data_IF_262495193388
#
_entry.id   IF_262495193388
#
_cell.length_a   1.000
_cell.length_b   1.000
_cell.length_c   1.000
_cell.angle_alpha   90.00
_cell.angle_beta   90.00
_cell.angle_gamma   90.00
#
_symmetry.space_group_name_H-M   'P 1'
#
loop_
_entity.id
_entity.type
_entity.pdbx_description
1 polymer ?
#
# COMPACT_ATOMS: atom_id res chain seq x y z
N UNK A 1 14.73 24.60 4.24
CA UNK A 1 14.43 23.22 4.07
C UNK A 1 15.29 22.18 4.36
N UNK A 2 14.89 21.96 5.86
CA UNK A 2 15.66 20.77 6.54
C UNK A 2 15.58 19.34 5.89
N UNK A 3 16.63 19.02 5.58
CA UNK A 3 17.14 17.24 5.37
C UNK A 3 16.19 16.88 5.89
N UNK A 4 15.23 15.50 5.97
CA UNK A 4 14.50 14.55 6.02
C UNK A 4 16.02 13.53 7.13
N UNK A 5 15.88 13.53 8.24
CA UNK A 5 17.14 12.00 8.61
C UNK A 5 16.46 10.80 7.63
N UNK A 6 17.76 10.27 7.22
CA UNK A 6 17.34 8.96 6.79
C UNK A 6 17.08 7.96 7.82
N UNK A 7 16.59 8.24 9.03
CA UNK A 7 15.73 7.30 10.07
C UNK A 7 13.86 7.38 9.25
N UNK A 8 13.52 8.88 8.78
CA UNK A 8 12.45 8.97 8.55
C UNK A 8 12.15 8.96 7.05
N UNK A 9 13.31 8.91 6.37
CA UNK A 9 12.42 8.14 4.79
C UNK A 9 12.14 7.15 5.29
N UNK A 10 13.46 6.11 5.21
CA UNK A 10 12.78 4.82 5.17
C UNK A 10 11.51 4.32 5.75
N UNK A 11 10.63 4.92 6.87
CA UNK A 11 9.38 5.30 6.79
C UNK A 11 8.54 5.55 6.02
N UNK A 12 9.18 6.11 5.05
CA UNK A 12 8.16 6.42 3.66
C UNK A 12 8.02 5.34 2.58
N UNK A 13 8.84 4.29 2.94
CA UNK A 13 9.52 3.27 2.28
C UNK A 13 8.66 2.19 2.37
N UNK A 14 7.99 1.07 1.24
CA UNK A 14 7.31 -0.13 1.40
C UNK A 14 8.41 -1.00 0.42
N UNK A 15 8.87 -1.93 0.84
CA UNK A 15 9.29 -3.06 0.00
C UNK A 15 8.13 -4.03 -0.96
N UNK A 16 7.74 -4.06 -1.69
CA UNK A 16 7.04 -5.02 -2.24
C UNK A 16 7.36 -6.54 -2.02
N UNK A 17 6.95 -7.49 -1.58
CA UNK A 17 7.81 -8.95 -1.59
C UNK A 17 6.63 -9.50 -1.80
N UNK A 18 7.19 -9.70 -3.53
CA UNK A 18 6.37 -10.08 -5.13
C UNK A 18 6.89 -11.22 -5.04
N UNK A 19 7.48 -11.93 -3.93
CA UNK A 19 8.02 -12.83 -4.14
C UNK A 19 7.58 -14.63 -4.05
N UNK A 20 8.25 -15.45 -4.74
CA UNK A 20 6.87 -17.04 -4.78
C UNK A 20 7.35 -17.88 -3.02
N UNK A 21 8.54 -17.47 -2.30
CA UNK A 21 8.59 -18.49 -1.18
C UNK A 21 9.30 -17.49 0.23
N UNK A 22 9.00 -17.63 1.30
CA UNK A 22 8.65 -16.96 2.80
C UNK A 22 10.46 -17.34 2.84
N UNK A 23 11.15 -18.01 2.06
CA UNK A 23 12.86 -18.06 2.53
C UNK A 23 13.69 -16.32 1.48
N UNK A 24 13.09 -16.75 0.41
CA UNK A 24 13.62 -15.40 -0.73
C UNK A 24 13.11 -14.00 -0.29
N UNK A 25 11.43 -14.56 0.59
CA UNK A 25 10.88 -12.97 1.32
C UNK A 25 11.63 -12.73 2.25
N UNK A 26 12.26 -13.58 2.81
CA UNK A 26 12.79 -13.67 4.60
C UNK A 26 14.42 -13.12 4.41
N UNK A 27 15.03 -13.75 3.33
CA UNK A 27 16.58 -12.51 2.54
C UNK A 27 16.82 -11.44 1.92
N UNK A 28 15.23 -10.82 1.04
CA UNK A 28 14.80 -9.56 1.04
C UNK A 28 14.82 -8.78 2.12
N UNK A 29 13.77 -9.00 3.22
CA UNK A 29 13.46 -8.80 4.38
C UNK A 29 15.40 -8.27 5.04
N UNK A 30 15.81 -9.33 5.47
CA UNK A 30 17.46 -8.54 6.07
C UNK A 30 18.09 -8.13 5.22
N UNK A 31 18.23 -8.08 4.34
CA UNK A 31 18.78 -7.69 2.92
C UNK A 31 18.66 -6.17 3.04
N UNK A 32 17.44 -5.82 2.98
CA UNK A 32 16.60 -4.29 3.05
C UNK A 32 16.23 -3.58 4.10
N UNK A 33 16.54 -4.28 5.25
CA UNK A 33 15.63 -3.45 6.65
C UNK A 33 16.65 -2.00 6.83
N UNK A 34 17.53 -1.74 6.35
CA UNK A 34 17.89 -0.79 6.53
C UNK A 34 17.31 0.26 5.67
N UNK A 35 16.69 0.03 3.90
CA UNK A 35 16.39 0.99 3.35
C UNK A 35 14.61 0.98 3.59
N UNK A 36 14.08 0.26 3.77
CA UNK A 36 12.61 -0.06 4.18
C UNK A 36 12.38 -0.08 5.31
N UNK A 37 11.33 0.93 6.15
CA UNK A 37 10.60 0.89 7.14
C UNK A 37 9.12 -0.25 7.28
N UNK A 38 8.80 -0.36 6.33
CA UNK A 38 7.46 -1.41 5.82
C UNK A 38 7.81 -2.48 4.76
N UNK A 39 7.45 -3.56 5.01
CA UNK A 39 7.43 -4.48 3.94
C UNK A 39 6.24 -5.54 3.64
N UNK A 40 6.00 -5.49 2.75
CA UNK A 40 4.29 -5.65 2.38
C UNK A 40 3.86 -7.02 1.56
N UNK A 41 3.21 -7.72 1.70
CA UNK A 41 3.19 -9.04 1.40
C UNK A 41 2.08 -9.09 0.68
N UNK A 42 1.91 -9.54 -0.84
CA UNK A 42 0.51 -9.87 -1.40
C UNK A 42 0.19 -11.20 -1.70
N UNK A 43 -0.86 -11.61 -2.72
CA UNK A 43 -1.75 -12.48 -2.67
C UNK A 43 -0.80 -13.56 -3.04
N UNK A 44 0.06 -13.19 -3.72
CA UNK A 44 1.20 -14.32 -4.62
C UNK A 44 1.95 -15.13 -3.12
N UNK A 45 2.48 -14.37 -2.19
CA UNK A 45 3.22 -14.88 -0.86
C UNK A 45 2.66 -15.31 -0.17
N UNK A 46 0.96 -14.81 0.43
CA UNK A 46 -0.02 -15.32 1.11
C UNK A 46 -0.72 -16.42 0.77
N UNK A 47 -1.25 -16.46 0.05
CA UNK A 47 -1.84 -17.75 -0.53
C UNK A 47 -1.34 -18.75 -0.94
N UNK A 48 0.11 -18.79 -0.95
CA UNK A 48 1.37 -19.99 -0.64
C UNK A 48 1.77 -20.43 0.03
N UNK A 49 1.71 -19.72 1.79
CA UNK A 49 2.38 -19.66 2.77
C UNK A 49 1.42 -20.01 3.89
N UNK A 50 0.20 -18.80 3.74
CA UNK A 50 -0.75 -18.93 4.99
C UNK A 50 -0.13 -17.50 5.61
N UNK A 51 -0.83 -17.21 6.63
CA UNK A 51 -0.66 -16.20 7.70
C UNK A 51 0.95 -16.40 8.45
N UNK A 52 1.50 -17.72 8.40
CA UNK A 52 2.81 -18.01 9.31
C UNK A 52 3.63 -17.08 8.89
N UNK A 53 3.64 -16.22 7.18
CA UNK A 53 4.77 -15.82 6.86
C UNK A 53 4.90 -14.48 7.43
N UNK A 54 3.77 -13.96 8.28
CA UNK A 54 3.71 -12.25 9.19
C UNK A 54 4.34 -12.79 10.20
N UNK A 55 4.90 -13.75 11.04
CA UNK A 55 5.86 -13.82 11.56
C UNK A 55 7.01 -14.20 11.60
N UNK A 56 7.60 -15.08 10.11
CA UNK A 56 9.02 -15.39 9.48
C UNK A 56 9.29 -14.03 8.90
N UNK A 57 8.38 -12.95 8.29
CA UNK A 57 8.76 -11.61 7.79
C UNK A 57 9.52 -10.93 9.08
N UNK A 58 8.83 -10.74 10.22
CA UNK A 58 8.82 -9.67 11.25
C UNK A 58 10.16 -10.59 11.90
N UNK A 59 10.79 -12.04 12.03
CA UNK A 59 11.69 -12.67 12.95
C UNK A 59 12.63 -12.31 11.73
N UNK A 60 12.50 -11.92 10.79
CA UNK A 60 13.76 -11.69 9.57
C UNK A 60 14.42 -10.39 10.09
N UNK A 61 13.74 -9.36 10.45
CA UNK A 61 13.68 -8.47 10.77
C UNK A 61 12.74 -6.81 10.44
N UNK A 62 11.78 -7.24 9.35
CA UNK A 62 10.55 -6.24 9.47
C UNK A 62 9.95 -5.87 10.74
N UNK A 63 10.24 -4.14 10.66
CA UNK A 63 9.65 -3.51 12.15
C UNK A 63 8.33 -3.35 11.34
N UNK A 64 8.16 -3.10 10.42
CA UNK A 64 6.16 -3.19 9.96
C UNK A 64 5.84 -4.27 8.70
N UNK A 65 5.01 -4.80 8.98
CA UNK A 65 4.02 -5.94 7.90
C UNK A 65 3.06 -4.85 7.45
N UNK A 66 2.96 -4.94 5.98
CA UNK A 66 1.84 -4.95 5.83
C UNK A 66 1.35 -5.59 4.64
N UNK A 67 0.02 -6.15 4.95
CA UNK A 67 -0.82 -7.24 4.21
C UNK A 67 -1.79 -6.30 3.16
N UNK A 68 -1.54 -7.14 1.81
CA UNK A 68 -2.12 -6.30 1.08
C UNK A 68 -2.97 -7.32 -0.01
N UNK A 69 -4.03 -7.85 0.70
CA UNK A 69 -4.83 -8.90 0.42
C UNK A 69 -6.38 -8.30 -0.24
N UNK A 70 -6.56 -7.06 0.05
CA UNK A 70 -7.57 -6.60 -0.77
C UNK A 70 -8.89 -7.34 -0.29
N UNK A 71 -9.62 -6.96 0.41
CA UNK A 71 -10.43 -8.08 0.57
C UNK A 71 -11.50 -7.83 0.44
N UNK A 72 -12.55 -8.37 0.22
CA UNK A 72 -13.66 -8.17 -0.71
C UNK A 72 -15.02 -9.11 -0.90
N UNK A 73 -15.74 -8.99 0.11
CA UNK A 73 -16.92 -10.04 0.23
C UNK A 73 -18.24 -9.20 0.97
N UNK A 74 -18.95 -10.19 1.23
CA UNK A 74 -20.31 -9.49 2.12
C UNK A 74 -19.83 -9.32 3.53
N UNK A 75 -20.62 -8.25 4.13
CA UNK A 75 -19.79 -7.60 5.41
C UNK A 75 -19.19 -8.38 6.56
N UNK A 76 -20.33 -9.09 6.90
CA UNK A 76 -19.66 -10.62 8.17
C UNK A 76 -18.29 -11.67 7.48
N UNK A 77 -18.71 -11.75 6.28
CA UNK A 77 -17.31 -12.92 6.09
C UNK A 77 -16.14 -11.41 5.64
N UNK A 78 -15.84 -10.28 5.83
CA UNK A 78 -14.89 -9.72 5.93
C UNK A 78 -14.37 -9.23 6.91
N UNK A 79 -15.57 -8.98 7.83
CA UNK A 79 -15.28 -9.14 9.24
C UNK A 79 -14.52 -10.08 10.31
N UNK A 80 -15.09 -11.27 9.74
CA UNK A 80 -14.26 -12.42 10.48
C UNK A 80 -12.86 -12.30 9.65
N UNK A 81 -12.39 -12.70 8.33
CA UNK A 81 -10.83 -12.31 7.95
C UNK A 81 -10.23 -11.42 8.61
N UNK A 82 -10.84 -10.21 8.59
CA UNK A 82 -10.03 -9.29 9.55
C UNK A 82 -9.61 -9.64 10.53
N UNK A 83 -10.61 -10.32 11.52
CA UNK A 83 -10.59 -10.56 12.79
C UNK A 83 -9.50 -11.81 12.96
N UNK A 84 -9.54 -12.66 11.85
CA UNK A 84 -8.26 -13.64 11.83
C UNK A 84 -6.97 -12.85 11.45
N UNK A 85 -6.98 -12.35 10.83
CA UNK A 85 -5.86 -11.19 10.09
C UNK A 85 -5.36 -10.31 11.21
N UNK A 86 -6.00 -10.43 12.23
CA UNK A 86 -5.70 -9.16 13.21
C UNK A 86 -4.96 -10.34 14.19
N UNK A 87 -5.16 -11.08 14.49
CA UNK A 87 -4.35 -11.98 15.13
C UNK A 87 -3.15 -12.48 14.49
N UNK A 88 -2.79 -12.83 13.33
CA UNK A 88 -1.69 -12.62 12.80
C UNK A 88 -0.48 -11.39 13.08
N UNK A 89 -1.18 -10.42 12.97
CA UNK A 89 -0.18 -9.06 14.22
C UNK A 89 0.07 -8.12 12.68
N UNK A 90 -0.40 -8.43 11.51
CA UNK A 90 0.40 -6.93 10.49
C UNK A 90 0.35 -5.68 10.91
N UNK A 91 0.23 -4.67 10.78
CA UNK A 91 0.85 -3.39 10.89
C UNK A 91 -0.38 -2.61 10.05
N UNK A 92 -0.57 -3.13 8.84
CA UNK A 92 -1.39 -2.54 7.77
C UNK A 92 -2.38 -3.99 7.14
N UNK A 93 -3.55 -3.23 6.86
CA UNK A 93 -3.87 -4.78 6.14
C UNK A 93 -5.22 -3.92 4.88
N UNK A 94 -5.55 -4.37 3.44
CA UNK A 94 -6.30 -3.91 2.91
C UNK A 94 -7.48 -4.48 2.61
N UNK A 95 -8.37 -3.90 2.23
CA UNK A 95 -9.95 -3.54 1.96
C UNK A 95 -9.90 -2.97 0.89
N UNK A 96 -11.42 -4.07 -0.17
CA UNK A 96 -11.76 -3.14 -1.34
C UNK A 96 -12.85 -1.75 -0.90
N UNK A 97 -12.57 -0.61 -1.10
CA UNK A 97 -13.73 0.72 -0.94
C UNK A 97 -14.94 -0.40 -1.67
N UNK A 98 -15.00 -1.08 -2.68
CA UNK A 98 -15.85 -1.16 -3.30
C UNK A 98 -17.26 -1.92 -2.72
N UNK A 99 -16.43 -2.68 -1.42
CA UNK A 99 -17.63 -3.21 -0.69
C UNK A 99 -18.51 -2.38 -0.01
N UNK A 100 -19.11 -1.11 0.10
CA UNK A 100 -19.36 -0.76 0.67
C UNK A 100 -19.15 -0.02 1.83
N UNK A 101 -19.86 0.61 2.56
CA UNK A 101 -19.89 1.45 3.91
C UNK A 101 -19.73 0.28 4.90
N UNK A 102 -20.89 -0.85 4.63
CA UNK A 102 -21.51 -1.82 6.00
C UNK A 102 -20.01 -2.70 6.08
N UNK A 103 -19.34 -3.22 4.95
CA UNK A 103 -18.16 -3.82 5.33
C UNK A 103 -17.46 -3.78 5.21
N UNK A 104 -16.94 -2.29 5.02
CA UNK A 104 -15.86 -1.83 5.77
C UNK A 104 -16.16 -1.32 6.79
N UNK A 105 -17.33 -0.83 8.20
CA UNK A 105 -17.18 -0.33 8.90
C UNK A 105 -17.30 -1.60 9.80
N UNK A 106 -17.71 -3.32 9.47
CA UNK A 106 -17.33 -4.26 10.31
C UNK A 106 -16.03 -4.37 10.23
N UNK A 107 -15.52 -4.32 8.91
CA UNK A 107 -14.19 -4.69 9.01
C UNK A 107 -13.26 -3.60 10.15
N UNK A 108 -13.44 -2.03 9.87
CA UNK A 108 -13.10 -1.74 10.75
C UNK A 108 -13.06 -1.72 12.56
N UNK A 109 -13.99 -2.37 12.47
CA UNK A 109 -14.75 -2.85 14.24
C UNK A 109 -13.74 -3.76 14.19
N UNK A 110 -13.76 -5.31 13.59
CA UNK A 110 -13.19 -6.29 13.63
C UNK A 110 -11.63 -6.16 14.19
N UNK A 111 -10.84 -5.24 13.46
CA UNK A 111 -9.38 -4.81 14.06
C UNK A 111 -9.23 -4.13 15.84
N UNK A 112 -10.60 -4.17 16.71
CA UNK A 112 -9.78 -3.79 17.90
C UNK A 112 -9.05 -2.46 17.96
N UNK A 113 -8.26 -1.48 16.77
CA UNK A 113 -7.67 -0.67 16.91
C UNK A 113 -6.10 -1.21 17.32
N UNK A 114 -6.20 -2.56 16.56
CA UNK A 114 -4.68 -3.60 16.92
C UNK A 114 -3.96 -3.25 15.56
N UNK A 115 -5.04 -2.76 14.49
CA UNK A 115 -4.11 -2.41 13.29
C UNK A 115 -4.96 -1.98 11.82
N UNK A 116 -3.73 -1.27 10.96
CA UNK A 116 -4.75 -0.28 10.59
C UNK A 116 -5.03 -0.77 9.29
N UNK A 117 -6.31 -0.62 9.02
CA UNK A 117 -7.32 -0.80 7.82
C UNK A 117 -6.88 0.27 6.99
N UNK A 118 -6.75 -0.11 5.43
CA UNK A 118 -6.36 0.73 4.19
C UNK A 118 -7.58 -0.07 2.85
N UNK A 119 -8.28 1.56 2.75
CA UNK A 119 -9.35 1.29 1.99
C UNK A 119 -8.74 1.45 0.42
N UNK A 120 -8.65 0.35 -0.75
CA UNK A 120 -8.11 0.37 -1.75
C UNK A 120 -9.47 0.66 -3.04
N UNK A 121 -9.03 2.03 -3.55
CA UNK A 121 -10.07 2.88 -4.01
C UNK A 121 -10.01 2.57 -5.73
N UNK A 122 -10.03 2.93 -6.19
CA UNK A 122 -9.53 1.74 -7.73
C UNK A 122 -8.14 1.71 -8.04
N UNK A 123 -8.21 0.23 -8.69
CA UNK A 123 -6.79 -0.04 -9.14
C UNK A 123 -6.28 0.77 -9.74
N UNK A 124 -5.03 0.97 -9.71
CA UNK A 124 -3.61 1.63 -10.60
C UNK A 124 -3.89 1.31 -12.09
N UNK A 125 -4.23 -0.09 -12.26
CA UNK A 125 -4.47 -0.59 -13.64
C UNK A 125 -5.51 -0.23 -14.49
N UNK A 126 -6.61 -0.06 -13.84
CA UNK A 126 -8.17 0.49 -14.56
C UNK A 126 -8.05 1.92 -14.68
N UNK A 127 -8.70 1.64 -16.27
CA UNK A 127 -8.98 2.84 -16.71
C UNK A 127 -10.47 3.12 -16.92
N UNK A 128 -10.95 4.51 -17.57
CA UNK A 128 -12.28 4.59 -17.87
C UNK A 128 -12.81 3.80 -18.59
N UNK A 129 -12.11 2.99 -19.78
CA UNK A 129 -13.29 2.45 -20.17
C UNK A 129 -13.34 0.80 -19.51
N UNK A 130 -12.57 0.33 -18.46
CA UNK A 130 -12.43 -0.67 -17.30
C UNK A 130 -13.62 -0.67 -16.74
N UNK A 131 -14.03 0.54 -15.72
CA UNK A 131 -14.76 1.37 -15.16
C UNK A 131 -16.22 0.84 -15.92
N UNK A 132 -16.29 1.59 -17.09
CA UNK A 132 -17.96 1.60 -17.98
C UNK A 132 -17.83 0.31 -18.66
N UNK A 133 -17.01 -1.09 -18.50
CA UNK A 133 -17.02 -2.31 -18.64
C UNK A 133 -17.68 -3.28 -17.57
N UNK A 134 -17.37 -2.61 -16.55
CA UNK A 134 -18.08 -2.70 -15.05
C UNK A 134 -19.20 -2.48 -14.91
N UNK A 135 -20.10 -1.46 -15.38
CA UNK A 135 -21.20 -0.61 -15.25
C UNK A 135 -20.68 0.02 -14.10
N UNK A 136 -19.59 1.07 -14.47
CA UNK A 136 -19.10 2.38 -13.65
C UNK A 136 -18.90 3.66 -14.66
N UNK A 137 -20.06 4.27 -15.13
CA UNK A 137 -19.59 5.64 -15.87
C UNK A 137 -18.81 6.64 -15.36
N UNK A 138 -18.29 6.48 -14.40
CA UNK A 138 -17.97 7.80 -13.34
C UNK A 138 -16.27 7.45 -14.05
N UNK A 139 -15.48 8.53 -14.24
CA UNK A 139 -13.85 8.85 -14.27
C UNK A 139 -13.62 8.00 -13.23
N UNK A 140 -11.94 7.57 -13.14
CA UNK A 140 -11.05 7.24 -11.71
C UNK A 140 -11.37 7.74 -11.13
N UNK A 141 -10.60 9.00 -11.44
CA UNK A 141 -11.06 10.08 -10.54
C UNK A 141 -12.20 10.40 -9.76
N UNK A 142 -13.60 10.66 -10.27
CA UNK A 142 -14.90 10.84 -9.26
C UNK A 142 -15.24 9.90 -9.08
N UNK A 143 -14.24 8.55 -9.20
CA UNK A 143 -15.16 7.18 -8.28
C UNK A 143 -13.63 7.23 -7.00
N UNK A 144 -12.81 7.64 -7.22
CA UNK A 144 -11.73 7.85 -6.26
C UNK A 144 -12.38 8.40 -5.15
N UNK A 145 -12.72 9.86 -5.40
CA UNK A 145 -12.71 10.63 -4.81
C UNK A 145 -14.26 10.47 -3.70
N UNK A 146 -14.88 10.08 -4.28
CA UNK A 146 -16.69 9.39 -3.63
C UNK A 146 -16.12 7.93 -3.01
N UNK A 147 -14.97 7.40 -3.44
CA UNK A 147 -14.86 6.34 -2.50
C UNK A 147 -13.71 6.56 -1.12
N UNK A 148 -13.17 7.36 -1.33
CA UNK A 148 -12.13 7.70 -0.39
C UNK A 148 -12.77 8.84 0.58
N UNK A 149 -14.20 9.18 0.49
CA UNK A 149 -14.70 9.99 1.55
C UNK A 149 -15.49 8.53 2.25
N UNK A 150 -15.74 7.71 1.57
CA UNK A 150 -16.59 6.87 2.06
C UNK A 150 -15.78 5.71 2.97
N UNK A 151 -14.69 5.46 2.72
CA UNK A 151 -14.15 4.49 3.34
C UNK A 151 -13.32 5.83 4.88
N UNK A 152 -13.05 7.38 4.58
CA UNK A 152 -13.19 7.72 5.85
C UNK A 152 -14.19 7.89 7.01
N UNK A 153 -15.68 7.92 6.26
CA UNK A 153 -16.90 7.92 7.08
C UNK A 153 -16.92 6.58 7.12
N UNK A 154 -16.50 5.44 7.23
CA UNK A 154 -16.24 4.20 7.52
C UNK A 154 -15.51 3.98 8.62
N UNK A 155 -14.55 4.61 8.74
CA UNK A 155 -13.64 4.95 9.90
C UNK A 155 -12.32 4.28 9.25
N UNK A 156 -11.80 4.18 8.44
CA UNK A 156 -10.62 3.49 7.33
C UNK A 156 -9.45 4.19 8.02
N UNK A 157 -8.19 3.59 8.76
CA UNK A 157 -7.21 4.34 9.13
C UNK A 157 -6.19 5.37 8.20
N UNK A 158 -6.69 4.80 6.44
CA UNK A 158 -6.07 5.39 5.22
C UNK A 158 -6.59 4.58 4.07
N UNK A 159 -5.14 4.70 3.08
CA UNK A 159 -6.33 4.93 1.42
C UNK A 159 -4.92 4.36 0.69
N UNK A 160 -5.52 2.85 0.48
CA UNK A 160 -4.83 3.05 -1.09
C UNK A 160 -5.33 3.55 -2.59
N UNK A 161 -4.18 4.60 -3.26
CA UNK A 161 -4.79 5.37 -4.37
C UNK A 161 -3.12 5.38 -5.15
N UNK A 162 -3.97 5.83 -6.82
CA UNK A 162 -2.60 6.05 -7.56
C UNK A 162 -1.68 7.16 -7.28
N UNK A 163 -0.60 7.55 -7.82
CA UNK A 163 0.27 8.26 -7.78
C UNK A 163 -0.68 10.34 -8.25
N UNK A 164 -1.72 9.99 -9.33
CA UNK A 164 -1.87 10.55 -10.19
C UNK A 164 -3.41 11.22 -9.24
N UNK A 165 -3.50 10.71 -8.39
CA UNK A 165 -5.30 11.01 -7.49
C UNK A 165 -5.13 11.44 -6.20
N UNK A 166 -3.43 11.22 -5.69
CA UNK A 166 -3.27 11.74 -4.49
C UNK A 166 -3.27 13.14 -4.16
N UNK A 167 -3.02 14.05 -4.85
CA UNK A 167 -3.23 15.27 -4.66
C UNK A 167 -4.58 15.98 -4.20
N UNK A 168 -5.47 15.03 -5.10
CA UNK A 168 -6.89 15.57 -5.09
C UNK A 168 -7.69 14.65 -3.87
N UNK A 169 -6.98 13.61 -3.75
CA UNK A 169 -7.36 12.54 -2.82
C UNK A 169 -7.34 13.75 -1.14
N UNK A 170 -6.01 14.37 -0.63
CA UNK A 170 -5.58 14.99 0.14
C UNK A 170 -6.75 16.65 0.18
N UNK A 171 -6.73 17.08 -0.87
CA UNK A 171 -7.70 17.80 -0.91
C UNK A 171 -9.14 17.69 -0.47
N UNK A 172 -9.40 16.44 -0.65
CA UNK A 172 -10.95 16.19 -0.73
C UNK A 172 -10.98 16.22 0.89
N UNK A 173 -9.90 14.98 1.28
CA UNK A 173 -10.07 14.50 2.86
C UNK A 173 -9.94 15.72 3.67
N UNK A 174 -8.76 17.03 3.65
CA UNK A 174 -8.28 17.87 4.60
C UNK A 174 -6.97 17.30 5.13
N UNK A 175 -5.69 17.89 5.00
CA UNK A 175 -4.58 17.69 5.39
C UNK A 175 -4.41 16.20 6.85
N UNK A 176 -5.40 16.18 7.51
CA UNK A 176 -5.29 15.49 9.04
C UNK A 176 -5.77 13.61 8.99
N UNK A 177 -4.69 13.07 9.08
CA UNK A 177 -4.73 11.57 10.12
C UNK A 177 -4.64 10.44 9.09
N UNK A 178 -5.27 10.53 7.93
CA UNK A 178 -5.53 9.55 7.13
C UNK A 178 -3.98 9.24 6.19
N UNK A 179 -3.46 8.05 6.33
CA UNK A 179 -2.34 7.59 5.57
C UNK A 179 -2.47 7.13 4.38
N UNK A 180 -2.14 7.82 3.14
CA UNK A 180 -2.41 7.82 1.92
C UNK A 180 -1.04 6.88 1.55
N UNK A 181 -1.29 5.28 1.56
CA UNK A 181 -0.46 4.78 0.41
C UNK A 181 -0.67 4.43 -1.36
N UNK A 182 0.60 4.90 -1.83
CA UNK A 182 0.41 5.10 -3.02
C UNK A 182 2.16 3.75 -3.99
N UNK A 183 1.32 2.76 -4.37
CA UNK A 183 1.71 2.02 -5.45
C UNK A 183 2.17 2.73 -6.27
N UNK A 184 2.62 2.35 -7.54
CA UNK A 184 3.48 2.73 -8.78
C UNK A 184 4.80 3.58 -8.81
N UNK A 185 5.34 3.50 -8.06
CA UNK A 185 6.56 4.34 -8.37
C UNK A 185 7.80 3.95 -8.73
N UNK A 186 7.98 5.10 -9.23
CA UNK A 186 9.29 4.90 -10.55
C UNK A 186 10.11 5.92 -10.18
N UNK A 187 11.94 5.73 -10.27
CA UNK A 187 12.73 6.51 -10.65
C UNK A 187 12.49 6.96 -11.48
N UNK A 188 13.12 8.62 -11.63
CA UNK A 188 12.71 9.64 -12.90
C UNK A 188 13.91 8.33 -13.92
N UNK A 189 13.34 8.30 -15.34
CA UNK A 189 13.93 7.30 -16.34
C UNK A 189 13.40 6.44 -15.75
N UNK A 190 12.99 5.10 -15.25
CA UNK A 190 12.47 3.81 -15.45
C UNK A 190 11.59 3.39 -16.00
N UNK A 191 11.47 1.75 -16.29
CA UNK A 191 10.59 1.35 -17.38
C UNK A 191 9.12 1.41 -16.86
N UNK A 192 8.39 1.54 -17.58
CA UNK A 192 7.43 1.58 -17.83
C UNK A 192 6.29 0.02 -17.70
N UNK A 193 6.15 -0.97 -16.16
CA UNK A 193 5.71 -2.21 -16.65
C UNK A 193 4.35 -2.28 -16.62
N UNK A 194 3.47 -2.92 -16.10
CA UNK A 194 1.62 -3.07 -15.96
C UNK A 194 1.00 -1.96 -15.19
N UNK A 195 1.70 -0.93 -14.89
CA UNK A 195 1.31 0.44 -14.23
C UNK A 195 1.57 1.24 -14.88
N UNK A 196 0.30 1.44 -15.23
CA UNK A 196 -0.27 3.13 -16.15
C UNK A 196 -0.26 4.02 -15.29
N UNK A 197 -0.16 4.35 -14.10
CA UNK A 197 -0.26 5.77 -13.59
C UNK A 197 0.86 5.98 -12.43
N UNK A 198 1.94 6.31 -12.86
CA UNK A 198 3.27 6.30 -12.20
C UNK A 198 3.75 7.52 -11.60
N UNK A 199 4.22 7.72 -11.03
CA UNK A 199 5.06 8.87 -10.36
C UNK A 199 6.97 9.05 -9.61
N UNK A 200 7.33 9.96 -9.70
CA UNK A 200 8.53 9.84 -9.13
C UNK A 200 8.30 9.79 -7.60
N UNK A 201 9.06 9.26 -6.87
CA UNK A 201 8.96 9.19 -5.17
C UNK A 201 8.83 10.53 -4.37
N UNK A 202 9.41 11.32 -5.22
CA UNK A 202 9.28 12.90 -5.17
C UNK A 202 8.02 13.96 -5.52
N UNK A 203 7.33 13.34 -6.36
CA UNK A 203 5.99 13.61 -6.84
C UNK A 203 5.00 13.03 -5.82
N UNK A 204 5.31 12.27 -5.64
CA UNK A 204 4.07 11.33 -4.67
C UNK A 204 3.85 12.26 -3.75
N UNK A 205 5.36 11.90 -2.85
CA UNK A 205 5.35 12.54 -1.47
C UNK A 205 4.79 14.49 -1.28
N UNK A 206 6.09 15.21 -2.64
CA UNK A 206 4.77 16.82 -2.78
C UNK A 206 3.48 16.19 -2.60
N UNK A 207 2.62 15.51 -3.52
CA UNK A 207 1.45 15.43 -3.44
C UNK A 207 0.83 15.08 -2.37
N UNK A 208 1.31 14.32 -1.38
CA UNK A 208 0.57 14.20 -0.13
C UNK A 208 0.78 12.71 -0.01
N UNK A 209 1.33 11.99 -0.36
CA UNK A 209 1.99 10.42 0.09
C UNK A 209 2.19 10.14 1.23
N UNK A 210 1.75 9.25 2.13
CA UNK A 210 2.71 8.80 3.49
C UNK A 210 3.58 7.28 3.25
N UNK A 211 2.95 6.53 2.29
CA UNK A 211 4.25 5.72 1.96
C UNK A 211 3.96 4.87 0.74
N UNK A 212 5.30 5.06 0.03
CA UNK A 212 5.40 4.50 -1.42
C UNK A 212 5.59 3.30 -0.74
N UNK A 213 4.95 2.81 -2.24
CA UNK A 213 5.08 0.73 -2.58
C UNK A 213 6.04 0.78 -3.59
N UNK A 214 6.93 -0.12 -3.39
CA UNK A 214 7.68 -0.30 -4.57
C UNK A 214 8.32 -1.69 -4.59
N UNK A 215 8.33 -2.48 -5.60
CA UNK A 215 8.26 -3.60 -6.34
C UNK A 215 9.51 -4.11 -6.96
N UNK A 216 9.39 -4.01 -7.75
CA UNK A 216 10.37 -4.33 -9.53
C UNK A 216 11.31 -3.79 -9.32
N UNK A 217 11.21 -2.51 -9.52
CA UNK A 217 12.68 -1.67 -9.49
C UNK A 217 13.88 -2.17 -8.58
N UNK A 218 13.17 -2.62 -7.36
CA UNK A 218 14.60 -3.29 -6.37
C UNK A 218 14.68 -4.33 -6.39
N UNK A 219 13.67 -5.34 -6.80
CA UNK A 219 13.35 -6.71 -6.24
C UNK A 219 14.84 -7.50 -7.72
N UNK A 220 14.60 -6.71 -9.04
CA UNK A 220 15.00 -7.28 -10.56
C UNK A 220 16.43 -6.83 -10.54
N UNK A 221 16.61 -5.72 -9.88
CA UNK A 221 18.28 -4.98 -9.92
C UNK A 221 19.61 -5.48 -9.77
N UNK A 222 20.21 -5.54 -10.38
CA UNK A 222 21.59 -6.13 -10.17
C UNK A 222 21.66 -5.49 -9.27
N UNK A 223 21.87 -4.61 -8.65
CA UNK A 223 22.28 -3.36 -7.64
C UNK A 223 21.15 -2.90 -6.59
N UNK A 224 20.40 -3.85 -6.02
CA UNK A 224 19.20 -3.06 -5.31
C UNK A 224 19.59 -2.20 -3.93
N UNK A 225 20.50 -2.05 -3.94
CA UNK A 225 21.33 -1.17 -2.74
C UNK A 225 21.55 0.38 -3.57
N UNK A 226 22.05 -0.06 -4.58
CA UNK A 226 22.01 1.32 -5.52
C UNK A 226 20.54 1.98 -5.87
N UNK A 227 20.11 1.10 -5.91
CA UNK A 227 17.83 1.58 -6.21
C UNK A 227 17.56 2.39 -5.15
N UNK A 228 18.34 1.69 -3.71
CA UNK A 228 17.84 1.90 -2.37
C UNK A 228 18.54 3.80 -2.45
N UNK A 229 19.76 3.56 -2.78
CA UNK A 229 20.37 5.28 -2.45
C UNK A 229 19.78 6.22 -3.43
N UNK A 230 19.31 6.18 -4.33
CA UNK A 230 18.53 6.63 -5.34
C UNK A 230 17.38 7.47 -4.99
N UNK A 231 16.86 6.20 -4.45
CA UNK A 231 15.19 6.75 -3.90
C UNK A 231 15.84 7.28 -2.71
N UNK A 232 16.17 7.41 -1.83
CA UNK A 232 16.84 8.37 -1.03
C UNK A 232 17.06 9.58 -1.35
N UNK A 233 18.18 9.75 -2.53
CA UNK A 233 18.42 10.81 -2.74
C UNK A 233 17.48 11.60 -3.41
N UNK A 234 16.52 11.01 -4.00
CA UNK A 234 15.29 11.45 -4.79
C UNK A 234 14.40 12.51 -3.43
N UNK A 235 14.52 11.68 -2.46
CA UNK A 235 13.55 11.99 -1.34
C UNK A 235 13.70 13.45 -0.31
N UNK A 236 15.06 13.49 -0.82
CA UNK A 236 15.92 14.25 0.58
C UNK A 236 16.33 15.34 -0.52
N UNK A 237 16.28 15.64 -1.78
CA UNK A 237 16.54 16.83 -2.27
C UNK A 237 15.15 17.92 -2.85
#
# INVERSE_FOLDING_TARGET
>A
MSRLPEADVRKQLCLALDVATVEEACAWVRRMTAHFGTFKIGLRLFCAQGPSVVDRVREAGAERVFLDLKLHDIPQTVADAVSALTAAGPDLLTVHTAGGAEMMRRAQAATEGRITLLGVTVLTSLDASDLSSTGCESSPLAVTLKRARLAVDAGLGGLVCSPEEVSAVRAELGELSRILVTPGIRLSGGELDDQRRVATPREAVRAGANLLVIGRPVLTATRPEQVCEDLFAELSA
#
